data_IF_666571884799
#
_entry.id   IF_666571884799
#
_cell.length_a   1.000
_cell.length_b   1.000
_cell.length_c   1.000
_cell.angle_alpha   90.00
_cell.angle_beta   90.00
_cell.angle_gamma   90.00
#
_symmetry.space_group_name_H-M   'P 1'
#
loop_
_entity.id
_entity.type
_entity.pdbx_description
1 polymer ?
#
# COMPACT_ATOMS: atom_id res chain seq x y z
N UNK A 1 4.61 -14.45 11.15
CA UNK A 1 3.41 -13.90 11.94
C UNK A 1 3.94 -14.61 13.60
N UNK A 2 4.23 -13.68 14.60
CA UNK A 2 5.43 -13.60 15.85
C UNK A 2 4.27 -12.83 16.73
N UNK A 3 2.93 -13.53 17.18
CA UNK A 3 2.13 -12.72 18.46
C UNK A 3 2.72 -12.39 19.19
N UNK A 4 3.67 -11.06 19.23
CA UNK A 4 3.48 -10.45 20.75
C UNK A 4 2.89 -9.68 21.36
N UNK A 5 2.32 -10.67 22.08
CA UNK A 5 1.73 -10.58 23.29
C UNK A 5 1.44 -8.89 23.53
N UNK A 6 0.35 -8.16 23.51
CA UNK A 6 -0.16 -7.13 24.03
C UNK A 6 0.10 -6.49 24.89
N UNK A 7 0.98 -5.33 25.24
CA UNK A 7 1.67 -4.81 25.52
C UNK A 7 0.62 -3.33 25.55
N UNK A 8 -0.38 -3.25 26.02
CA UNK A 8 -1.82 -2.24 25.79
C UNK A 8 -1.51 -1.53 27.25
N UNK A 9 -0.73 -1.21 27.46
CA UNK A 9 -0.44 -0.49 28.89
C UNK A 9 0.39 0.71 28.86
N UNK A 10 1.04 0.97 27.68
CA UNK A 10 2.10 1.80 27.62
C UNK A 10 1.40 2.99 26.51
N UNK A 11 0.39 3.18 26.36
CA UNK A 11 -0.21 4.52 25.14
C UNK A 11 -0.95 5.34 25.87
N UNK A 12 -1.25 5.15 27.03
CA UNK A 12 -1.58 6.44 27.86
C UNK A 12 -1.35 7.58 28.06
N UNK A 13 -0.09 7.66 28.44
CA UNK A 13 0.80 8.44 29.19
C UNK A 13 0.68 9.75 28.17
N UNK A 14 0.43 10.95 28.91
CA UNK A 14 0.56 12.39 27.68
C UNK A 14 2.31 12.95 28.22
N UNK A 15 2.47 12.94 26.73
CA UNK A 15 4.05 13.20 26.31
C UNK A 15 3.74 14.78 26.16
N UNK A 16 4.73 15.66 27.36
CA UNK A 16 4.46 16.77 27.53
C UNK A 16 4.79 17.56 26.23
N UNK A 17 3.65 18.79 26.47
CA UNK A 17 3.87 19.96 24.82
C UNK A 17 5.05 19.86 24.75
N UNK A 18 6.23 20.62 25.31
CA UNK A 18 7.16 20.72 25.06
C UNK A 18 8.13 19.83 24.62
N UNK A 19 8.19 18.60 24.54
CA UNK A 19 8.89 17.92 24.01
C UNK A 19 7.94 17.61 22.50
N UNK A 20 6.93 17.39 22.31
CA UNK A 20 5.94 17.22 21.10
C UNK A 20 6.29 18.29 19.89
N UNK A 21 7.27 19.62 21.13
CA UNK A 21 7.41 20.87 19.90
C UNK A 21 8.83 20.76 19.44
N UNK A 22 9.46 19.96 20.42
CA UNK A 22 10.79 19.95 19.95
C UNK A 22 10.97 18.05 18.92
N UNK A 23 10.08 17.44 19.02
CA UNK A 23 9.90 16.28 18.24
C UNK A 23 9.33 16.92 16.75
N UNK A 24 8.26 17.88 16.70
CA UNK A 24 7.95 19.06 15.43
C UNK A 24 8.83 18.88 14.71
N UNK A 25 10.17 19.81 15.74
CA UNK A 25 11.09 21.00 15.12
C UNK A 25 12.05 19.71 14.37
N UNK A 26 12.65 18.57 14.85
CA UNK A 26 13.06 17.84 14.71
C UNK A 26 12.53 16.71 13.21
N UNK A 27 11.29 16.99 13.69
CA UNK A 27 10.61 16.22 11.96
C UNK A 27 10.74 16.62 10.86
N UNK A 28 10.82 18.01 11.06
CA UNK A 28 10.43 19.80 9.99
C UNK A 28 12.47 19.56 9.36
N UNK A 29 13.17 19.38 10.24
CA UNK A 29 15.00 19.36 9.82
C UNK A 29 15.11 17.96 9.40
N UNK A 30 14.61 16.72 9.33
CA UNK A 30 14.79 15.51 8.96
C UNK A 30 13.84 15.59 7.28
N UNK A 31 12.83 15.96 7.54
CA UNK A 31 12.35 16.49 6.23
C UNK A 31 13.30 17.26 5.05
N UNK A 32 13.45 18.15 5.68
CA UNK A 32 14.31 19.40 4.45
C UNK A 32 15.73 19.08 4.27
N UNK A 33 16.30 18.33 5.34
CA UNK A 33 17.39 17.55 4.84
C UNK A 33 17.56 16.47 3.88
N UNK A 34 16.50 15.56 4.64
CA UNK A 34 16.72 14.22 3.70
C UNK A 34 15.85 13.89 2.42
N UNK A 35 14.37 14.73 2.40
CA UNK A 35 13.64 14.36 1.77
C UNK A 35 13.95 15.56 -0.03
N UNK A 36 13.57 14.28 -1.25
CA UNK A 36 14.50 15.05 -2.43
C UNK A 36 13.68 16.41 -2.97
N UNK A 37 12.25 16.54 -3.00
CA UNK A 37 11.37 17.55 -2.93
C UNK A 37 10.28 17.91 -1.53
N UNK A 38 10.88 18.74 -0.70
CA UNK A 38 9.66 18.71 0.23
C UNK A 38 8.47 19.91 0.25
N UNK A 39 8.82 20.54 -0.96
CA UNK A 39 8.39 21.78 -1.54
C UNK A 39 7.50 21.72 -2.32
N UNK A 40 7.76 21.21 -3.37
CA UNK A 40 6.85 21.74 -5.15
C UNK A 40 5.68 21.29 -4.94
N UNK A 41 5.23 20.29 -4.28
CA UNK A 41 3.61 19.73 -4.13
C UNK A 41 3.18 20.50 -3.42
N UNK A 42 3.96 21.18 -2.07
CA UNK A 42 2.97 21.76 -1.25
C UNK A 42 2.66 22.93 -1.11
N UNK A 43 2.72 23.71 -2.36
CA UNK A 43 3.29 25.03 -2.34
C UNK A 43 4.22 25.96 -1.95
N UNK A 44 5.33 25.04 -1.77
CA UNK A 44 6.54 25.98 -1.79
C UNK A 44 7.28 25.63 -0.58
N UNK A 45 8.33 26.49 -0.22
CA UNK A 45 8.97 26.67 1.04
C UNK A 45 8.29 27.65 2.42
N UNK A 46 7.84 28.64 1.47
CA UNK A 46 6.76 29.08 2.63
C UNK A 46 5.84 28.74 2.83
N UNK A 47 4.36 27.89 2.25
CA UNK A 47 3.62 27.16 2.53
C UNK A 47 3.69 26.18 3.56
N UNK A 48 5.09 25.34 3.83
CA UNK A 48 5.49 24.60 4.10
C UNK A 48 6.10 25.08 5.17
N UNK A 49 6.71 26.04 5.67
CA UNK A 49 6.73 26.93 7.08
C UNK A 49 5.42 27.49 7.67
N UNK A 50 4.58 27.33 6.52
CA UNK A 50 3.44 28.06 7.63
C UNK A 50 2.74 27.13 8.06
N UNK A 51 2.83 26.17 7.32
CA UNK A 51 1.98 24.97 8.27
C UNK A 51 2.46 24.34 9.02
N UNK A 52 4.50 24.39 9.47
CA UNK A 52 4.35 23.90 10.41
C UNK A 52 4.43 24.69 11.66
N UNK A 53 4.27 26.22 11.24
CA UNK A 53 4.19 27.11 12.52
C UNK A 53 2.24 26.82 12.70
N UNK A 54 1.93 26.73 11.93
CA UNK A 54 0.48 26.61 12.68
C UNK A 54 0.53 24.95 13.27
N UNK A 55 0.70 23.52 12.56
CA UNK A 55 1.60 23.23 13.72
C UNK A 55 2.35 23.18 14.88
N UNK A 56 2.75 23.54 15.12
CA UNK A 56 3.34 24.15 16.44
C UNK A 56 2.14 25.26 17.51
N UNK A 57 1.58 26.28 17.12
CA UNK A 57 0.86 26.75 17.49
C UNK A 57 -0.42 25.65 18.27
N UNK A 58 -0.44 24.83 17.09
CA UNK A 58 -1.98 23.54 17.85
C UNK A 58 -1.43 22.82 18.52
N UNK A 59 -0.21 22.64 19.38
CA UNK A 59 0.00 21.47 20.24
C UNK A 59 -0.32 22.01 21.78
N UNK A 60 -1.33 21.67 22.34
CA UNK A 60 -1.54 22.18 24.11
C UNK A 60 -0.51 22.20 24.65
N UNK A 61 -0.17 22.46 25.90
CA UNK A 61 0.61 23.06 26.76
C UNK A 61 0.50 21.41 28.23
N UNK A 62 -0.36 20.94 28.27
CA UNK A 62 -0.73 19.83 28.68
C UNK A 62 0.00 18.63 28.27
N UNK A 63 0.18 18.91 27.19
CA UNK A 63 0.64 17.77 25.91
C UNK A 63 -0.55 16.91 24.94
N UNK A 64 0.07 15.34 24.76
CA UNK A 64 -0.95 14.49 23.73
C UNK A 64 -0.21 13.09 24.29
N UNK A 65 -1.73 12.31 24.00
CA UNK A 65 -1.04 10.83 23.92
C UNK A 65 -0.64 10.97 21.98
N UNK A 66 0.43 9.48 22.42
CA UNK A 66 0.92 9.37 21.49
C UNK A 66 0.19 9.30 19.86
N UNK A 67 -1.11 8.31 19.91
CA UNK A 67 -1.67 7.80 18.96
C UNK A 67 -2.52 9.69 18.37
N UNK A 68 -3.04 10.22 19.89
CA UNK A 68 -3.26 11.90 18.83
C UNK A 68 -2.44 12.44 18.29
N UNK A 69 -1.18 12.65 19.34
CA UNK A 69 0.22 13.02 18.26
C UNK A 69 0.09 12.66 17.03
N UNK A 70 0.28 11.69 16.58
CA UNK A 70 0.76 10.86 14.91
C UNK A 70 -0.29 11.65 14.36
N UNK A 71 -1.67 11.44 14.87
CA UNK A 71 -2.88 11.83 13.80
C UNK A 71 -2.75 13.53 13.40
N UNK A 72 -2.22 14.44 14.65
CA UNK A 72 -2.02 15.95 14.13
C UNK A 72 -1.27 16.06 13.10
N UNK A 73 -0.07 14.98 13.09
CA UNK A 73 0.87 15.27 12.00
C UNK A 73 -0.04 14.85 10.34
N UNK A 74 -0.48 14.35 10.74
CA UNK A 74 -1.05 13.69 9.00
C UNK A 74 -0.97 14.72 7.79
N UNK A 75 -1.97 15.94 8.27
CA UNK A 75 -1.65 16.80 7.44
C UNK A 75 -0.92 17.53 7.00
N UNK A 76 -0.38 17.65 8.03
CA UNK A 76 1.49 18.39 7.69
C UNK A 76 2.70 17.25 7.34
N UNK A 77 2.45 16.16 7.18
CA UNK A 77 2.99 15.35 6.29
C UNK A 77 2.32 15.13 5.12
N UNK A 78 1.20 15.03 4.90
CA UNK A 78 0.35 14.17 3.65
C UNK A 78 0.03 15.51 2.87
N UNK A 79 0.77 17.17 3.02
CA UNK A 79 1.06 17.99 2.16
C UNK A 79 2.06 18.40 1.51
N UNK A 80 3.04 17.26 1.65
CA UNK A 80 4.23 16.94 0.71
C UNK A 80 4.08 16.68 -0.14
N UNK A 81 2.82 15.67 -0.63
CA UNK A 81 2.28 15.31 -1.83
C UNK A 81 3.30 14.01 -2.28
N UNK A 82 4.03 13.03 -1.88
CA UNK A 82 4.81 12.17 -1.80
C UNK A 82 4.04 10.74 -1.08
N UNK A 83 3.59 9.98 -1.70
CA UNK A 83 3.16 8.58 -1.26
C UNK A 83 4.14 7.81 -0.36
N UNK A 84 5.55 7.94 -0.28
CA UNK A 84 6.56 7.31 0.40
C UNK A 84 6.83 8.11 1.81
N UNK A 85 5.94 9.47 1.79
CA UNK A 85 6.33 10.25 3.06
C UNK A 85 5.77 10.60 3.37
N UNK A 86 5.52 9.10 4.93
CA UNK A 86 3.87 9.14 5.51
C UNK A 86 4.83 8.70 7.21
N UNK A 87 3.50 8.94 8.19
CA UNK A 87 3.67 8.55 9.49
C UNK A 87 2.98 7.60 9.46
N UNK A 88 3.65 6.25 10.17
CA UNK A 88 2.52 4.96 10.57
C UNK A 88 1.59 5.49 11.53
N UNK A 89 0.55 5.35 11.73
CA UNK A 89 -1.12 5.54 12.95
C UNK A 89 -1.25 3.94 12.82
N UNK A 90 -1.02 3.40 14.31
CA UNK A 90 -1.79 2.42 14.50
C UNK A 90 -3.27 2.67 14.84
N UNK A 91 -3.92 1.68 14.02
CA UNK A 91 -5.95 1.27 13.61
C UNK A 91 -5.89 -0.01 14.71
N UNK A 92 -7.16 0.49 15.68
CA UNK A 92 -7.23 -0.80 16.28
C UNK A 92 -8.30 -1.82 15.27
N UNK A 93 -7.93 -2.55 14.72
CA UNK A 93 -8.86 -3.05 13.50
C UNK A 93 -9.20 -4.70 13.94
N UNK A 94 -10.05 -4.71 13.48
CA UNK A 94 -11.11 -5.98 13.94
C UNK A 94 -11.52 -6.84 12.60
N UNK A 95 -10.77 -7.47 12.06
CA UNK A 95 -11.42 -8.66 10.26
C UNK A 95 -12.10 -9.30 10.58
N UNK A 96 -12.42 -9.26 11.49
CA UNK A 96 -14.11 -10.10 12.03
C UNK A 96 -15.19 -8.79 11.77
N UNK A 97 -14.96 -8.23 12.39
CA UNK A 97 -16.06 -6.94 12.87
C UNK A 97 -15.74 -5.71 12.56
N UNK A 98 -15.69 -5.19 10.72
CA UNK A 98 -14.44 -4.34 10.29
C UNK A 98 -15.21 -2.84 10.88
N UNK A 99 -16.89 -2.89 11.05
CA UNK A 99 -17.31 -1.60 11.32
C UNK A 99 -17.05 -0.33 10.64
N UNK A 100 -16.95 -0.36 9.44
CA UNK A 100 -16.92 0.40 7.84
C UNK A 100 -18.31 0.41 7.25
N UNK A 101 -18.09 0.33 6.17
CA UNK A 101 -19.29 0.21 4.95
C UNK A 101 -18.87 -1.39 4.37
N UNK A 102 -20.26 -1.97 4.16
CA UNK A 102 -19.85 -3.55 4.08
C UNK A 102 -19.80 -3.81 2.81
N UNK A 103 -19.14 -3.18 1.96
CA UNK A 103 -19.12 -2.96 0.99
C UNK A 103 -17.58 -3.14 0.10
N UNK A 104 -17.30 -3.68 -0.92
CA UNK A 104 -15.59 -4.11 -1.73
C UNK A 104 -15.77 -3.15 -2.53
N UNK A 105 -15.34 -2.33 -2.81
CA UNK A 105 -14.99 -1.08 -3.52
C UNK A 105 -13.54 -1.65 -4.38
N UNK A 106 -13.24 -1.51 -6.23
CA UNK A 106 -12.29 -1.42 -6.99
C UNK A 106 -12.43 -0.36 -7.51
N UNK A 107 -11.62 0.12 -8.28
CA UNK A 107 -11.29 1.53 -8.69
C UNK A 107 -11.71 1.06 -10.65
N UNK A 108 -12.22 1.77 -11.35
CA UNK A 108 -12.55 2.23 -12.50
C UNK A 108 -12.65 3.41 -13.17
N UNK A 109 -11.87 4.05 -14.06
CA UNK A 109 -11.50 5.29 -14.40
C UNK A 109 -11.12 6.16 -13.27
N UNK A 110 -11.83 7.34 -12.31
CA UNK A 110 -11.60 7.87 -10.86
C UNK A 110 -12.87 7.68 -10.38
N UNK A 111 -13.10 6.78 -10.18
CA UNK A 111 -14.23 6.52 -9.52
C UNK A 111 -14.13 5.15 -8.75
N UNK A 112 -15.08 4.89 -7.62
CA UNK A 112 -14.98 3.23 -6.94
C UNK A 112 -16.42 2.47 -7.28
N UNK A 113 -16.48 1.58 -7.49
CA UNK A 113 -17.30 0.18 -7.70
C UNK A 113 -17.54 -0.42 -7.21
N UNK A 114 -18.59 -0.85 -6.44
CA UNK A 114 -18.68 -2.05 -5.67
C UNK A 114 -18.62 -3.30 -6.61
N UNK A 115 -17.49 -3.87 -6.09
CA UNK A 115 -16.61 -5.13 -6.26
C UNK A 115 -16.99 -6.48 -5.90
N UNK A 116 -17.91 -6.08 -4.99
CA UNK A 116 -18.35 -7.46 -4.26
C UNK A 116 -19.05 -6.80 -2.55
N UNK A 117 -19.99 -7.93 -2.48
CA UNK A 117 -20.76 -7.48 -1.46
C UNK A 117 -20.55 -8.97 -0.11
N UNK A 118 -20.91 -8.05 1.14
CA UNK A 118 -21.14 -9.31 2.50
C UNK A 118 -22.62 -10.40 2.06
N UNK A 119 -23.57 -9.85 1.87
CA UNK A 119 -24.62 -10.00 2.16
C UNK A 119 -25.65 -10.35 0.99
N UNK A 120 -26.42 -11.40 0.38
CA UNK A 120 -27.22 -12.23 -0.35
C UNK A 120 -28.00 -10.78 -1.31
N UNK A 121 -28.69 -10.42 0.12
CA UNK A 121 -29.54 -9.32 -1.00
C UNK A 121 -29.14 -8.19 -1.24
N UNK A 122 -27.71 -8.10 -1.39
CA UNK A 122 -26.95 -6.49 -1.63
C UNK A 122 -26.81 -7.32 -3.31
N UNK A 123 -26.37 -8.50 -3.58
CA UNK A 123 -25.37 -8.54 -5.53
C UNK A 123 -26.07 -7.65 -6.27
N UNK A 124 -27.28 -7.09 -6.11
CA UNK A 124 -27.54 -6.22 -7.41
C UNK A 124 -26.71 -4.95 -7.24
N UNK A 125 -26.12 -4.32 -6.03
CA UNK A 125 -24.95 -2.88 -5.68
C UNK A 125 -23.88 -3.62 -6.83
N UNK A 126 -23.17 -4.88 -7.34
CA UNK A 126 -22.11 -5.52 -7.51
C UNK A 126 -21.71 -4.22 -9.10
N UNK A 127 -21.10 -3.66 -9.10
CA UNK A 127 -20.80 -2.61 -10.40
C UNK A 127 -21.54 -1.21 -10.04
N UNK A 128 -22.33 -1.28 -9.32
CA UNK A 128 -23.01 0.36 -8.86
C UNK A 128 -21.42 0.79 -8.63
N UNK A 129 -21.43 2.43 -8.98
CA UNK A 129 -20.50 3.60 -8.44
C UNK A 129 -20.72 4.45 -7.31
N UNK A 130 -19.99 4.25 -6.13
CA UNK A 130 -20.31 5.41 -5.20
C UNK A 130 -20.12 6.58 -5.55
N UNK A 131 -21.16 7.39 -4.96
CA UNK A 131 -21.45 9.03 -5.51
C UNK A 131 -20.93 9.83 -4.43
N UNK A 132 -21.45 9.17 -2.80
CA UNK A 132 -21.45 9.77 -1.68
C UNK A 132 -21.61 9.10 -0.54
N UNK A 133 -20.87 9.89 0.65
CA UNK A 133 -20.98 8.69 1.81
C UNK A 133 -21.59 9.84 3.13
N UNK A 134 -22.71 9.65 3.77
CA UNK A 134 -23.07 10.28 4.89
C UNK A 134 -23.69 11.94 4.35
N UNK A 135 -23.99 11.91 2.55
CA UNK A 135 -24.11 13.35 2.19
C UNK A 135 -22.59 14.03 2.04
N UNK A 136 -21.85 13.40 2.23
CA UNK A 136 -20.26 13.78 1.35
C UNK A 136 -19.18 13.17 -0.02
N UNK A 137 -20.15 14.13 -0.93
CA UNK A 137 -19.51 13.49 -2.25
C UNK A 137 -18.17 13.12 -2.28
N UNK A 138 -18.19 12.08 -3.45
CA UNK A 138 -17.15 11.24 -3.40
C UNK A 138 -15.48 11.80 -3.44
N UNK A 139 -15.53 12.71 -4.21
CA UNK A 139 -14.70 13.92 -4.76
C UNK A 139 -14.06 14.53 -3.71
N UNK A 140 -15.24 15.21 -2.38
CA UNK A 140 -14.63 15.45 -1.06
C UNK A 140 -13.93 14.43 -0.32
N UNK A 141 -14.09 12.89 -0.29
CA UNK A 141 -14.00 12.14 0.20
C UNK A 141 -12.06 12.11 -0.55
N UNK A 142 -11.99 11.90 -1.72
CA UNK A 142 -10.62 11.82 -2.07
C UNK A 142 -10.21 13.37 -1.69
N UNK A 143 -10.40 14.54 -1.43
CA UNK A 143 -10.04 15.46 -0.47
C UNK A 143 -9.31 15.21 0.39
N UNK A 144 -10.02 14.88 1.25
CA UNK A 144 -10.34 14.47 2.48
C UNK A 144 -9.08 13.41 3.02
N UNK A 145 -9.12 12.48 2.25
CA UNK A 145 -8.37 11.18 2.23
C UNK A 145 -6.91 11.44 2.13
N UNK A 146 -6.46 12.34 0.84
CA UNK A 146 -5.18 13.56 0.42
C UNK A 146 -4.44 14.21 1.33
N UNK A 147 -5.50 14.31 2.49
CA UNK A 147 -5.10 15.15 3.58
C UNK A 147 -4.57 14.41 4.93
N UNK A 148 -5.06 12.91 4.67
CA UNK A 148 -4.66 12.02 5.45
C UNK A 148 -3.59 11.57 5.49
N UNK A 149 -3.19 11.00 4.00
CA UNK A 149 -1.85 10.28 3.42
C UNK A 149 -1.24 10.92 2.37
N UNK A 150 -0.05 10.80 2.20
CA UNK A 150 0.19 12.03 0.80
C UNK A 150 0.38 10.88 -0.52
N UNK A 151 0.37 11.61 -1.47
CA UNK A 151 -0.16 10.87 -2.64
C UNK A 151 0.79 11.26 -3.71
N UNK A 152 1.20 10.18 -4.97
CA UNK A 152 1.81 10.55 -5.78
C UNK A 152 1.35 11.45 -7.22
N UNK A 153 0.04 10.88 -7.34
CA UNK A 153 -1.46 11.18 -8.48
C UNK A 153 -2.76 10.99 -8.20
N UNK A 154 -2.93 11.22 -8.83
CA UNK A 154 -4.64 11.21 -8.63
C UNK A 154 -5.99 10.01 -8.95
N UNK A 155 -4.65 8.96 -9.09
CA UNK A 155 -5.48 7.42 -8.34
C UNK A 155 -4.65 7.49 -6.85
N UNK A 156 -3.74 7.91 -6.27
CA UNK A 156 -3.00 7.65 -4.69
C UNK A 156 -4.71 7.71 -4.26
N UNK A 157 -5.70 8.49 -4.11
CA UNK A 157 -6.84 8.70 -3.31
C UNK A 157 -8.21 7.32 -3.28
N UNK A 158 -7.65 7.21 -4.23
CA UNK A 158 -8.36 5.78 -4.78
C UNK A 158 -8.35 4.65 -4.26
N UNK A 159 -6.78 4.57 -4.30
CA UNK A 159 -6.37 3.06 -3.80
C UNK A 159 -6.03 3.40 -2.07
N UNK A 160 -5.99 4.46 -1.20
CA UNK A 160 -6.45 4.65 -0.14
C UNK A 160 -7.91 4.69 0.25
N UNK A 161 -9.00 4.42 -0.81
CA UNK A 161 -11.00 4.18 -0.43
C UNK A 161 -10.78 3.03 -0.72
N UNK A 162 -9.95 2.24 -1.73
CA UNK A 162 -10.45 0.99 -2.40
C UNK A 162 -10.57 -0.04 -0.62
N UNK A 163 -11.33 -1.41 -1.60
CA UNK A 163 -10.97 -2.83 -0.78
C UNK A 163 -11.36 -2.59 0.69
N UNK A 164 -10.27 -2.79 1.36
CA UNK A 164 -10.57 -3.07 2.77
C UNK A 164 -9.14 -1.80 3.51
N UNK A 165 -9.06 -0.98 2.97
CA UNK A 165 -8.54 0.35 2.83
C UNK A 165 -9.57 1.42 4.06
N UNK A 166 -9.70 2.68 4.27
CA UNK A 166 -10.42 3.89 5.26
C UNK A 166 -11.92 3.72 4.57
N UNK A 167 -12.74 3.04 3.69
CA UNK A 167 -14.33 2.96 3.87
C UNK A 167 -14.29 1.62 4.84
N UNK A 168 -13.66 0.61 5.18
CA UNK A 168 -14.02 -0.51 5.26
C UNK A 168 -13.96 -0.14 6.99
N UNK A 169 -13.21 -0.20 7.62
CA UNK A 169 -13.36 -0.07 9.02
C UNK A 169 -13.50 1.22 9.91
N UNK A 170 -13.86 1.07 10.64
CA UNK A 170 -14.49 1.97 11.59
C UNK A 170 -13.46 3.17 12.16
N UNK A 171 -12.33 2.69 12.92
CA UNK A 171 -11.27 3.66 13.10
C UNK A 171 -11.22 4.34 12.25
N UNK A 172 -10.60 3.99 10.68
CA UNK A 172 -10.11 4.70 9.66
C UNK A 172 -11.39 5.15 8.98
N UNK A 173 -12.24 4.92 8.81
CA UNK A 173 -13.57 5.69 8.46
C UNK A 173 -14.13 6.79 9.18
N UNK A 174 -13.48 6.62 10.84
CA UNK A 174 -13.64 7.70 11.59
C UNK A 174 -12.54 8.75 11.29
N UNK A 175 -12.00 8.25 11.24
CA UNK A 175 -10.58 9.41 10.64
C UNK A 175 -10.93 10.01 9.29
N UNK A 176 -11.34 9.71 8.26
CA UNK A 176 -11.90 10.14 7.06
C UNK A 176 -13.32 11.25 7.10
N UNK A 177 -13.97 10.47 8.17
CA UNK A 177 -15.73 11.17 8.06
C UNK A 177 -16.01 11.12 9.71
N UNK A 178 -15.16 12.69 10.18
CA UNK A 178 -15.21 12.50 12.07
C UNK A 178 -16.83 12.82 12.40
N UNK A 179 -17.37 13.08 11.30
CA UNK A 179 -18.63 13.50 11.81
C UNK A 179 -19.78 12.59 12.20
N UNK A 180 -19.21 11.26 11.06
CA UNK A 180 -19.70 10.30 11.40
C UNK A 180 -19.70 9.47 12.86
N UNK A 181 -20.60 9.17 13.47
CA UNK A 181 -20.38 8.74 14.89
C UNK A 181 -21.48 7.52 15.16
N UNK A 182 -21.87 6.60 14.51
CA UNK A 182 -23.17 6.23 14.12
C UNK A 182 -22.99 4.49 14.52
N UNK A 183 -24.01 3.64 14.62
CA UNK A 183 -24.39 2.42 14.34
C UNK A 183 -24.94 1.48 12.84
N UNK A 184 -25.00 2.98 12.29
CA UNK A 184 -25.00 2.84 10.79
C UNK A 184 -24.69 3.60 9.88
N UNK A 185 -24.74 3.26 8.56
CA UNK A 185 -24.07 4.27 7.80
C UNK A 185 -24.62 4.18 6.43
N UNK A 186 -25.00 5.58 6.00
CA UNK A 186 -25.61 5.97 4.51
C UNK A 186 -25.17 6.28 3.52
N UNK A 187 -25.03 5.54 2.14
CA UNK A 187 -24.34 5.74 0.76
C UNK A 187 -25.04 5.97 0.13
N UNK A 188 -24.90 6.80 -1.06
CA UNK A 188 -25.21 6.94 -2.51
C UNK A 188 -24.66 6.63 -3.53
N UNK A 189 -25.11 5.34 -4.11
CA UNK A 189 -24.92 4.61 -5.26
C UNK A 189 -25.46 4.64 -6.62
N UNK A 190 -24.29 5.05 -7.76
CA UNK A 190 -25.07 5.32 -8.97
C UNK A 190 -25.29 3.74 -9.42
N UNK A 191 -25.94 3.38 -10.27
CA UNK A 191 -26.63 2.14 -10.57
C UNK A 191 -25.83 2.08 -12.33
N UNK A 192 -25.42 0.78 -12.74
CA UNK A 192 -25.54 0.87 -14.03
C UNK A 192 -26.25 1.83 -14.78
N UNK A 193 -27.00 1.62 -14.73
CA UNK A 193 -28.51 2.38 -15.28
C UNK A 193 -28.24 3.85 -15.43
N UNK A 194 -27.81 4.34 -14.61
CA UNK A 194 -27.32 5.91 -14.28
C UNK A 194 -28.22 6.11 -13.02
N UNK A 195 -29.16 5.23 -12.33
CA UNK A 195 -30.03 5.77 -11.34
C UNK A 195 -29.28 5.91 -10.11
N UNK A 196 -29.03 7.14 -9.18
CA UNK A 196 -28.64 7.45 -7.83
C UNK A 196 -29.48 6.68 -6.74
N UNK A 197 -29.59 5.62 -6.14
CA UNK A 197 -29.90 4.86 -4.95
C UNK A 197 -29.57 5.26 -3.47
N UNK A 198 -30.09 6.11 -2.60
CA UNK A 198 -29.75 5.71 -1.07
C UNK A 198 -29.75 4.56 -0.34
N UNK A 199 -28.96 4.14 0.21
CA UNK A 199 -28.76 2.90 0.59
C UNK A 199 -28.43 3.30 2.45
N UNK A 200 -28.74 2.35 3.04
CA UNK A 200 -28.41 2.39 4.49
C UNK A 200 -28.10 0.94 4.80
N UNK A 201 -26.85 1.43 5.40
CA UNK A 201 -26.00 -0.60 6.07
C UNK A 201 -26.08 -0.23 7.89
N UNK A 202 -26.11 -1.31 8.37
CA UNK A 202 -26.04 -1.33 9.82
C UNK A 202 -23.88 -1.77 9.61
N UNK A 203 -23.29 -1.11 10.74
CA UNK A 203 -21.86 -1.33 10.30
C UNK A 203 -21.83 -2.20 11.74
N UNK A 204 -22.26 -2.84 12.67
CA UNK A 204 -22.08 -3.62 13.93
C UNK A 204 -22.05 -5.13 12.99
N UNK A 205 -21.64 -5.59 11.85
CA UNK A 205 -21.71 -6.78 11.37
C UNK A 205 -20.47 -7.54 11.97
N UNK A 206 -21.01 -8.72 11.67
CA UNK A 206 -19.48 -9.98 11.79
C UNK A 206 -19.83 -10.56 10.36
N UNK A 207 -18.13 -10.66 10.19
CA UNK A 207 -17.83 -11.18 8.69
C UNK A 207 -17.39 -12.75 9.06
N UNK A 208 -17.98 -13.08 9.10
CA UNK A 208 -17.82 -14.89 9.27
C UNK A 208 -17.73 -15.56 7.75
N UNK A 209 -18.27 -14.92 6.45
CA UNK A 209 -18.64 -15.54 5.42
C UNK A 209 -17.37 -15.22 4.17
N UNK A 210 -17.20 -15.91 3.08
CA UNK A 210 -16.26 -15.04 1.99
C UNK A 210 -17.61 -14.15 1.70
N UNK A 211 -16.58 -13.08 0.70
CA UNK A 211 -17.37 -11.72 -0.35
C UNK A 211 -18.28 -12.36 -1.17
N UNK A 212 -19.04 -11.81 -1.65
CA UNK A 212 -19.97 -12.55 -2.93
C UNK A 212 -19.30 -11.25 -3.57
N UNK A 213 -18.37 -11.90 -4.94
CA UNK A 213 -17.96 -10.97 -5.67
C UNK A 213 -18.47 -11.99 -7.48
N UNK A 214 -18.35 -11.12 -8.07
CA UNK A 214 -18.60 -11.53 -9.93
C UNK A 214 -17.12 -12.26 -10.07
N UNK A 215 -17.42 -13.52 -10.48
CA UNK A 215 -16.48 -14.35 -10.98
C UNK A 215 -15.94 -14.09 -12.32
N UNK A 216 -14.60 -14.09 -12.69
CA UNK A 216 -14.12 -14.05 -13.82
C UNK A 216 -14.65 -15.19 -14.82
N UNK A 217 -14.75 -14.95 -15.97
CA UNK A 217 -15.04 -16.13 -17.32
C UNK A 217 -13.63 -16.76 -18.02
N UNK A 218 -12.83 -15.92 -17.27
CA UNK A 218 -11.27 -16.46 -17.73
C UNK A 218 -10.66 -17.23 -16.58
N UNK A 219 -9.91 -18.08 -16.66
CA UNK A 219 -9.16 -18.32 -15.95
C UNK A 219 -7.58 -17.81 -16.00
N UNK A 220 -7.80 -16.91 -15.14
CA UNK A 220 -6.44 -16.12 -14.49
C UNK A 220 -5.38 -17.63 -13.63
N UNK A 221 -3.83 -16.81 -13.93
CA UNK A 221 -3.36 -17.62 -12.98
C UNK A 221 -3.11 -17.14 -11.71
N UNK A 222 -3.21 -18.23 -10.78
CA UNK A 222 -3.24 -18.03 -9.23
C UNK A 222 -1.78 -17.51 -9.18
N UNK A 223 -1.68 -16.63 -8.40
CA UNK A 223 -0.66 -15.67 -7.30
C UNK A 223 -0.87 -16.29 -5.79
N UNK A 224 -1.53 -17.47 -5.45
CA UNK A 224 -1.77 -18.03 -4.10
C UNK A 224 -0.40 -18.33 -3.44
N UNK A 225 0.47 -19.07 -4.29
CA UNK A 225 1.54 -19.44 -3.80
C UNK A 225 3.02 -18.43 -3.93
N UNK A 226 2.90 -18.04 -5.16
CA UNK A 226 4.06 -16.91 -5.81
C UNK A 226 3.50 -15.56 -5.81
N UNK A 227 3.89 -14.57 -5.94
CA UNK A 227 3.74 -13.46 -6.13
C UNK A 227 3.56 -12.79 -7.74
N UNK A 228 3.88 -13.71 -8.98
CA UNK A 228 3.89 -13.99 -9.70
C UNK A 228 3.61 -15.31 -10.46
N UNK A 229 2.92 -15.22 -11.58
CA UNK A 229 2.39 -16.61 -12.08
C UNK A 229 2.02 -16.14 -13.63
N UNK A 230 1.86 -17.25 -14.52
CA UNK A 230 1.37 -17.08 -16.04
C UNK A 230 0.84 -18.20 -16.29
N UNK A 231 -0.08 -17.90 -17.70
CA UNK A 231 -0.65 -19.12 -18.39
C UNK A 231 -0.73 -18.66 -19.66
N UNK A 232 -1.16 -19.62 -20.64
CA UNK A 232 -1.70 -19.45 -21.97
C UNK A 232 -3.16 -19.17 -21.55
N UNK A 233 -4.01 -18.62 -21.90
CA UNK A 233 -5.75 -18.41 -22.22
C UNK A 233 -6.02 -18.99 -22.99
N UNK A 234 -5.68 -19.38 -23.97
CA UNK A 234 -6.37 -20.06 -24.86
C UNK A 234 -5.41 -21.43 -25.58
N UNK A 235 -6.28 -22.49 -26.22
CA UNK A 235 -5.47 -23.57 -26.05
C UNK A 235 -5.00 -23.46 -27.39
N UNK A 236 -4.41 -23.12 -27.87
CA UNK A 236 -3.48 -22.80 -28.79
C UNK A 236 -2.15 -21.73 -28.81
N UNK A 237 -2.28 -21.69 -27.36
CA UNK A 237 -1.08 -20.83 -27.08
C UNK A 237 -0.71 -19.72 -27.53
N UNK A 238 -1.75 -18.93 -28.41
CA UNK A 238 -1.81 -17.45 -28.77
C UNK A 238 -1.36 -16.32 -27.86
N UNK A 239 -2.56 -16.26 -26.92
CA UNK A 239 -2.52 -14.77 -25.88
C UNK A 239 -2.03 -15.90 -24.40
N UNK A 240 -0.69 -15.21 -24.17
CA UNK A 240 -0.13 -15.59 -22.48
C UNK A 240 -0.28 -14.69 -22.10
N UNK A 241 -1.20 -15.00 -20.37
CA UNK A 241 -1.40 -13.79 -19.09
C UNK A 241 -0.53 -13.87 -18.24
N UNK A 242 0.64 -12.52 -18.06
CA UNK A 242 1.28 -12.89 -16.41
C UNK A 242 0.90 -11.90 -16.02
N UNK A 243 0.17 -12.71 -14.85
CA UNK A 243 -0.03 -12.00 -13.75
C UNK A 243 1.40 -11.32 -12.41
N UNK A 244 1.07 -10.14 -11.66
CA UNK A 244 2.16 -9.91 -11.05
C UNK A 244 1.04 -9.12 -9.82
N UNK A 245 1.16 -9.68 -8.82
CA UNK A 245 0.36 -9.04 -7.71
C UNK A 245 1.57 -8.53 -6.43
N UNK A 246 2.72 -8.93 -6.57
CA UNK A 246 3.91 -8.19 -5.76
C UNK A 246 4.96 -8.44 -6.60
N UNK A 247 5.93 -7.85 -5.95
CA UNK A 247 7.74 -7.23 -5.94
C UNK A 247 7.94 -7.43 -4.72
N UNK A 248 8.17 -8.36 -4.06
CA UNK A 248 8.92 -8.96 -3.04
C UNK A 248 9.65 -10.24 -2.99
N UNK A 249 8.39 -10.79 -3.02
CA UNK A 249 8.39 -12.31 -2.76
C UNK A 249 8.66 -13.51 -3.96
N UNK A 250 10.01 -12.85 -4.43
CA UNK A 250 11.25 -13.63 -5.34
C UNK A 250 12.35 -13.72 -4.97
N UNK A 251 13.32 -15.02 -5.58
CA UNK A 251 14.59 -15.26 -4.71
C UNK A 251 15.85 -13.82 -4.70
N UNK A 252 15.67 -13.44 -6.29
CA UNK A 252 16.77 -12.60 -6.45
C UNK A 252 16.34 -11.11 -5.73
N UNK A 253 14.89 -11.11 -4.99
CA UNK A 253 15.18 -9.95 -3.95
C UNK A 253 16.10 -10.11 -2.90
N UNK A 254 15.55 -11.53 -2.67
CA UNK A 254 16.56 -11.63 -0.63
C UNK A 254 17.91 -12.09 -1.73
N UNK A 255 18.62 -12.48 -2.45
CA UNK A 255 19.67 -12.51 -2.82
C UNK A 255 20.51 -10.82 -2.57
N UNK A 256 19.80 -10.11 -3.29
CA UNK A 256 20.40 -8.74 -3.33
C UNK A 256 20.00 -8.01 -1.92
N UNK A 257 19.46 -8.03 -1.03
CA UNK A 257 19.03 -7.44 0.12
C UNK A 257 19.67 -8.25 1.35
N UNK A 258 19.45 -9.45 0.88
CA UNK A 258 20.45 -10.60 2.25
C UNK A 258 19.29 -10.42 3.33
N UNK A 259 19.50 -11.65 4.03
CA UNK A 259 18.29 -12.09 5.14
C UNK A 259 19.07 -12.12 6.56
N UNK A 260 20.01 -11.11 6.54
CA UNK A 260 20.75 -10.82 7.74
C UNK A 260 19.78 -10.62 9.21
N UNK A 261 19.64 -9.77 9.20
CA UNK A 261 18.04 -9.21 9.75
C UNK A 261 16.91 -9.94 9.93
N UNK A 262 16.47 -10.07 11.31
CA UNK A 262 15.25 -10.99 11.34
C UNK A 262 14.14 -10.41 10.65
N UNK A 263 14.23 -9.34 9.90
CA UNK A 263 12.44 -8.37 9.29
C UNK A 263 12.74 -9.76 7.75
N UNK A 264 14.29 -9.50 7.16
CA UNK A 264 14.19 -9.93 6.15
C UNK A 264 14.36 -11.88 6.19
N UNK A 265 14.78 -11.98 7.35
CA UNK A 265 15.29 -13.36 7.84
C UNK A 265 13.52 -14.37 7.62
N UNK A 266 12.34 -13.31 8.34
CA UNK A 266 10.77 -13.70 9.00
C UNK A 266 9.98 -13.38 7.16
N UNK A 267 10.41 -12.49 6.68
CA UNK A 267 9.73 -12.62 5.04
C UNK A 267 9.99 -13.33 3.98
N UNK A 268 11.76 -14.21 4.37
CA UNK A 268 12.15 -14.84 3.55
C UNK A 268 11.27 -16.44 4.09
N UNK A 269 11.03 -17.01 4.78
CA UNK A 269 10.74 -17.79 5.71
C UNK A 269 9.15 -17.56 5.10
N UNK A 270 8.09 -16.70 5.39
CA UNK A 270 6.98 -16.56 5.18
C UNK A 270 6.82 -16.97 3.59
N UNK A 271 7.02 -16.43 2.12
CA UNK A 271 7.15 -16.59 1.31
C UNK A 271 7.76 -18.27 1.01
N UNK A 272 8.60 -18.78 1.33
CA UNK A 272 8.93 -20.25 1.44
C UNK A 272 8.25 -21.07 1.83
N UNK A 273 7.56 -20.63 3.16
CA UNK A 273 6.63 -21.56 3.24
C UNK A 273 5.17 -21.13 2.51
N UNK A 274 4.83 -20.11 2.25
CA UNK A 274 3.67 -20.17 1.43
C UNK A 274 4.21 -20.46 -0.09
N UNK A 275 5.27 -20.53 -0.89
CA UNK A 275 5.47 -21.70 -2.35
C UNK A 275 5.28 -23.06 -2.03
N UNK A 276 6.12 -23.16 -0.67
CA UNK A 276 6.11 -24.78 -0.73
C UNK A 276 5.05 -25.94 0.06
N UNK A 277 4.00 -24.90 0.87
CA UNK A 277 3.44 -25.71 1.96
C UNK A 277 4.22 -26.03 3.10
N UNK A 278 5.43 -25.76 3.36
CA UNK A 278 6.21 -26.56 4.22
C UNK A 278 6.75 -25.96 5.37
N UNK A 279 7.36 -26.21 6.46
CA UNK A 279 8.36 -25.74 6.99
C UNK A 279 9.66 -25.08 6.82
N UNK A 280 9.73 -23.69 6.66
CA UNK A 280 11.07 -23.30 6.25
C UNK A 280 12.95 -23.85 7.12
N UNK A 281 13.39 -24.32 6.48
CA UNK A 281 14.54 -24.77 5.96
C UNK A 281 15.57 -23.77 7.61
N UNK A 282 16.47 -24.02 8.20
CA UNK A 282 17.22 -23.34 9.17
C UNK A 282 18.37 -22.95 8.26
N UNK A 283 19.07 -23.86 7.15
CA UNK A 283 19.87 -23.06 6.29
C UNK A 283 19.38 -21.89 5.27
N UNK A 284 19.73 -20.96 5.67
CA UNK A 284 19.50 -19.71 4.79
C UNK A 284 20.08 -20.01 3.26
N UNK A 285 20.71 -20.66 2.72
CA UNK A 285 20.95 -20.72 1.20
C UNK A 285 20.01 -21.76 0.89
N UNK A 286 19.65 -22.68 1.42
CA UNK A 286 18.57 -23.62 1.37
C UNK A 286 16.64 -22.66 1.49
N UNK A 287 16.57 -22.03 2.06
CA UNK A 287 15.64 -20.98 2.46
C UNK A 287 15.58 -20.12 1.15
N UNK A 288 16.50 -19.60 0.77
CA UNK A 288 16.66 -18.93 -0.86
C UNK A 288 16.16 -19.26 -1.43
N UNK A 289 16.96 -20.21 -1.90
CA UNK A 289 16.69 -21.32 -3.26
C UNK A 289 15.73 -22.19 -3.13
N UNK A 290 14.58 -22.15 -2.15
CA UNK A 290 13.67 -22.98 -2.19
C UNK A 290 12.41 -21.56 -2.78
N UNK A 291 12.85 -20.11 -2.71
CA UNK A 291 11.81 -19.27 -3.19
C UNK A 291 12.07 -18.94 -4.53
N UNK A 292 10.29 -18.76 -4.97
CA UNK A 292 10.40 -18.55 -6.52
C UNK A 292 11.32 -17.57 -7.37
N UNK A 293 12.01 -18.08 -8.42
CA UNK A 293 12.75 -17.01 -8.91
C UNK A 293 12.52 -16.82 -10.14
N UNK A 294 11.88 -15.17 -10.28
CA UNK A 294 11.80 -14.66 -11.27
C UNK A 294 12.11 -14.63 -12.62
N UNK A 295 13.80 -14.75 -12.48
CA UNK A 295 14.53 -14.98 -13.79
C UNK A 295 13.87 -16.42 -14.34
N UNK A 296 13.79 -17.15 -13.21
CA UNK A 296 13.57 -18.85 -13.85
C UNK A 296 12.02 -19.04 -14.40
N UNK A 297 11.11 -17.81 -13.83
CA UNK A 297 9.93 -18.02 -14.56
C UNK A 297 9.39 -17.22 -15.34
N UNK A 298 10.55 -15.60 -15.82
CA UNK A 298 10.25 -14.92 -17.11
C UNK A 298 10.86 -15.74 -18.23
N UNK A 299 12.28 -16.17 -17.89
CA UNK A 299 12.82 -17.08 -18.96
C UNK A 299 11.79 -18.05 -19.47
N UNK A 300 11.04 -18.83 -18.71
CA UNK A 300 10.20 -20.11 -19.33
C UNK A 300 9.15 -19.57 -19.64
N UNK A 301 8.51 -18.62 -19.34
CA UNK A 301 7.45 -17.64 -20.45
C UNK A 301 7.73 -17.39 -21.56
N UNK A 302 9.08 -16.71 -21.62
CA UNK A 302 9.38 -16.30 -22.95
C UNK A 302 9.81 -17.45 -23.90
N UNK A 303 10.23 -18.70 -23.58
CA UNK A 303 10.79 -19.59 -23.84
C UNK A 303 9.53 -20.21 -24.46
N UNK A 304 8.56 -20.47 -24.02
CA UNK A 304 7.64 -21.08 -23.94
C UNK A 304 6.46 -20.58 -25.12
N UNK A 305 6.23 -19.04 -24.87
CA UNK A 305 5.85 -17.82 -26.05
C UNK A 305 6.11 -18.04 -27.60
N UNK A 306 7.48 -18.36 -27.56
CA UNK A 306 8.97 -18.31 -28.39
C UNK A 306 8.11 -19.84 -29.30
N UNK A 307 8.22 -20.96 -28.44
CA UNK A 307 7.58 -22.44 -28.89
C UNK A 307 6.73 -22.30 -29.28
N UNK A 308 5.79 -21.53 -28.97
CA UNK A 308 4.04 -21.37 -29.15
C UNK A 308 4.06 -20.73 -30.34
N UNK A 309 4.60 -19.66 -30.91
CA UNK A 309 4.41 -18.29 -31.06
C UNK A 309 3.07 -17.92 -30.74
N UNK A 310 3.34 -17.33 -29.84
CA UNK A 310 2.27 -16.52 -28.86
C UNK A 310 2.23 -15.23 -29.66
N UNK A 311 0.78 -14.41 -30.15
CA UNK A 311 1.14 -13.43 -30.85
C UNK A 311 0.45 -12.46 -29.71
N UNK A 312 -0.27 -12.59 -28.62
CA UNK A 312 -0.13 -11.44 -27.42
C UNK A 312 0.36 -11.64 -25.91
N UNK A 313 0.93 -10.86 -25.63
CA UNK A 313 1.28 -11.13 -24.17
C UNK A 313 0.55 -9.98 -23.24
N UNK A 314 -0.05 -10.57 -22.26
CA UNK A 314 -1.41 -9.52 -21.74
C UNK A 314 0.02 -9.63 -20.22
N UNK A 315 0.18 -8.28 -19.30
CA UNK A 315 0.40 -8.10 -18.04
C UNK A 315 -0.58 -7.47 -17.12
N UNK A 316 -0.85 -8.42 -16.26
CA UNK A 316 -1.76 -7.73 -14.95
C UNK A 316 -1.32 -7.66 -14.04
N UNK A 317 -1.41 -6.00 -13.76
CA UNK A 317 -0.37 -5.14 -12.30
C UNK A 317 -1.17 -4.78 -11.67
N UNK A 318 -2.72 -5.33 -11.79
CA UNK A 318 -3.81 -4.27 -10.96
C UNK A 318 -3.86 -4.55 -9.77
N UNK A 319 -3.26 -5.65 -8.55
CA UNK A 319 -3.43 -5.61 -7.68
C UNK A 319 -1.52 -5.44 -7.34
N UNK A 320 -0.91 -4.93 -8.04
CA UNK A 320 0.58 -4.45 -7.77
C UNK A 320 0.73 -3.45 -6.79
N UNK A 321 0.84 -3.77 -5.32
CA UNK A 321 0.97 -2.71 -4.68
C UNK A 321 2.53 -2.00 -4.98
N UNK A 322 3.62 -2.73 -5.60
CA UNK A 322 4.89 -2.35 -5.50
C UNK A 322 5.90 -3.37 -4.43
N UNK A 323 6.93 -2.77 -4.57
CA UNK A 323 8.01 -3.33 -3.82
C UNK A 323 9.71 -3.37 -4.65
N UNK A 324 10.07 -4.43 -4.72
CA UNK A 324 11.44 -3.87 -4.91
C UNK A 324 11.36 -4.00 -6.40
N UNK A 325 12.13 -2.61 -7.30
CA UNK A 325 12.02 -2.66 -8.84
C UNK A 325 12.93 -3.61 -9.59
N UNK A 326 13.71 -4.15 -8.87
CA UNK A 326 14.68 -5.34 -9.63
C UNK A 326 13.47 -5.99 -10.19
N UNK A 327 12.57 -6.57 -9.88
CA UNK A 327 12.08 -7.44 -10.81
C UNK A 327 11.25 -6.67 -12.19
N UNK A 328 10.95 -5.65 -12.16
CA UNK A 328 10.66 -5.02 -13.40
C UNK A 328 11.88 -5.19 -14.32
N UNK A 329 13.30 -4.95 -13.48
CA UNK A 329 14.47 -4.98 -14.42
C UNK A 329 14.52 -6.37 -14.94
N UNK A 330 14.03 -7.23 -14.44
CA UNK A 330 14.44 -8.62 -14.43
C UNK A 330 13.45 -8.90 -16.30
N UNK A 331 12.27 -8.35 -16.01
CA UNK A 331 10.94 -8.94 -17.03
C UNK A 331 11.73 -7.97 -18.21
N UNK A 332 11.92 -6.36 -18.00
CA UNK A 332 12.50 -6.07 -19.12
C UNK A 332 13.85 -6.35 -20.24
N UNK A 333 14.64 -7.56 -19.19
CA UNK A 333 15.59 -7.98 -19.60
C UNK A 333 15.17 -9.12 -20.47
N UNK A 334 13.80 -10.10 -20.45
CA UNK A 334 13.83 -11.10 -20.56
C UNK A 334 12.86 -10.68 -21.95
N UNK A 335 12.00 -9.52 -22.07
CA UNK A 335 10.59 -9.18 -22.73
C UNK A 335 11.69 -8.21 -24.39
N UNK A 336 12.84 -7.56 -23.98
CA UNK A 336 13.53 -6.84 -24.67
C UNK A 336 14.81 -6.84 -24.78
N UNK A 337 15.41 -7.48 -24.36
CA UNK A 337 16.78 -7.75 -24.21
C UNK A 337 17.89 -6.83 -23.42
N UNK A 338 19.10 -6.99 -23.03
CA UNK A 338 20.07 -6.00 -22.52
C UNK A 338 20.09 -4.95 -22.85
N UNK A 339 20.36 -3.90 -24.24
CA UNK A 339 20.34 -3.10 -24.55
C UNK A 339 19.04 -2.29 -24.03
N UNK A 340 17.96 -2.91 -24.08
CA UNK A 340 16.74 -2.31 -23.49
C UNK A 340 16.77 -1.92 -22.19
N UNK A 341 17.17 -2.97 -21.29
CA UNK A 341 17.20 -2.59 -20.13
C UNK A 341 18.05 -1.97 -19.50
N UNK A 342 19.17 -1.58 -20.18
CA UNK A 342 20.25 -0.88 -19.57
C UNK A 342 19.78 0.85 -20.53
N UNK A 343 19.19 1.01 -21.23
CA UNK A 343 18.18 2.15 -21.70
C UNK A 343 17.44 2.53 -20.51
N UNK A 344 16.65 1.65 -20.29
CA UNK A 344 15.75 1.87 -19.52
C UNK A 344 16.35 2.27 -17.94
N UNK A 345 16.82 1.66 -17.39
CA UNK A 345 18.06 2.26 -16.32
C UNK A 345 18.19 3.51 -16.43
N UNK A 346 18.87 4.13 -17.49
CA UNK A 346 19.27 5.22 -17.94
C UNK A 346 18.28 6.25 -18.25
N UNK A 347 17.43 6.08 -18.72
CA UNK A 347 16.50 6.69 -18.29
C UNK A 347 15.43 7.01 -17.03
N UNK A 348 15.57 6.04 -16.32
CA UNK A 348 14.80 5.99 -14.95
C UNK A 348 15.47 7.10 -14.33
N UNK A 349 16.66 7.57 -14.55
CA UNK A 349 17.04 8.66 -13.40
C UNK A 349 16.56 9.62 -13.79
N UNK A 350 15.54 9.89 -14.21
CA UNK A 350 14.30 11.16 -14.45
C UNK A 350 13.03 10.97 -13.53
N UNK A 351 13.33 10.10 -12.66
CA UNK A 351 11.79 9.76 -11.51
C UNK A 351 12.76 10.10 -9.69
N UNK A 352 13.74 9.27 -9.90
CA UNK A 352 14.45 9.00 -8.56
C UNK A 352 15.47 10.46 -8.78
N UNK A 353 15.00 11.56 -7.94
CA UNK A 353 15.86 12.48 -7.36
C UNK A 353 17.01 12.55 -6.03
N UNK A 354 17.99 12.03 -6.66
CA UNK A 354 19.49 11.96 -5.58
C UNK A 354 19.38 12.78 -4.89
N UNK A 355 19.01 13.07 -3.63
CA UNK A 355 19.46 14.22 -2.49
C UNK A 355 20.50 13.71 -2.18
N UNK A 356 21.75 14.15 -1.92
CA UNK A 356 23.18 13.56 -1.09
C UNK A 356 23.08 14.89 -0.27
N UNK A 357 22.96 14.29 1.29
CA UNK A 357 23.03 15.17 2.59
C UNK A 357 23.66 13.80 3.84
N UNK A 358 24.29 15.17 4.27
CA UNK A 358 24.81 14.22 5.92
C UNK A 358 24.36 12.96 6.57
N UNK A 359 22.76 12.73 6.10
CA UNK A 359 22.55 11.69 6.91
C UNK A 359 22.64 10.68 5.71
N UNK A 360 21.96 11.17 4.22
CA UNK A 360 22.03 10.31 3.04
C UNK A 360 24.13 9.58 3.80
N UNK A 361 24.96 10.01 3.82
CA UNK A 361 26.38 9.85 3.60
C UNK A 361 26.63 9.18 5.20
N UNK A 362 26.30 9.47 6.43
CA UNK A 362 26.14 8.78 7.49
C UNK A 362 25.34 7.70 6.88
N UNK A 363 24.16 7.25 6.46
CA UNK A 363 23.82 5.70 6.31
C UNK A 363 24.34 5.00 5.22
N UNK A 364 24.58 5.31 4.37
CA UNK A 364 26.09 4.27 3.45
C UNK A 364 27.17 4.80 4.00
N UNK A 365 28.16 5.25 4.65
CA UNK A 365 28.69 5.06 5.77
C UNK A 365 28.54 3.94 6.78
N UNK A 366 27.38 3.97 7.43
CA UNK A 366 26.94 2.96 8.45
C UNK A 366 26.48 1.64 8.02
N UNK A 367 25.95 1.72 6.65
CA UNK A 367 25.64 0.76 5.86
C UNK A 367 25.98 -0.43 5.57
N UNK A 368 27.82 0.23 5.24
CA UNK A 368 28.98 -0.44 5.39
C UNK A 368 29.07 -1.16 6.39
N UNK A 369 28.53 -1.07 7.45
CA UNK A 369 28.70 -1.74 9.28
C UNK A 369 27.22 -1.66 9.73
N UNK A 370 26.90 -2.64 9.34
CA UNK A 370 25.48 -3.73 9.74
C UNK A 370 24.07 -2.98 9.99
N UNK A 371 23.42 -2.21 8.86
CA UNK A 371 22.40 -1.04 9.20
C UNK A 371 21.30 -1.51 10.48
N UNK A 372 21.32 -1.33 11.66
CA UNK A 372 20.23 -1.25 12.31
C UNK A 372 18.80 -0.77 11.69
N UNK A 373 17.42 -0.67 11.49
CA UNK A 373 16.32 -0.58 11.31
C UNK A 373 16.68 0.99 12.40
N UNK A 374 16.25 2.07 11.68
CA UNK A 374 16.04 3.23 12.44
C UNK A 374 15.01 3.47 13.02
N UNK A 375 14.29 2.65 13.36
CA UNK A 375 12.76 2.91 14.38
C UNK A 375 12.91 4.12 15.12
N UNK A 376 12.34 5.43 14.41
CA UNK A 376 12.61 6.47 15.63
C UNK A 376 11.26 6.55 16.71
N UNK A 377 11.59 5.69 17.78
CA UNK A 377 10.80 5.67 18.59
C UNK A 377 10.29 7.29 19.22
N UNK A 378 9.37 7.73 18.65
CA UNK A 378 8.70 8.94 19.27
C UNK A 378 8.16 8.74 20.65
N UNK A 379 8.92 9.98 21.44
CA UNK A 379 9.13 9.34 22.87
C UNK A 379 7.31 9.50 23.63
#
# INVERSE_FOLDING_TARGET
>A
MIDMKSNNQQNSTKIKGKLLLEDIKQLADIIESSHPDPYSKGGGKIAFHYRLHKLLLSIPQEGLIKDDFQKLLLPFIAAIGDGHTRIHVKYNLNEKQPGGIPLYFDIIEKSLYVSGVIAENNKDLIGSVLHSVENIPFDVLCDRVSKIQGIDNEYGPLVNLDHKNYLWNKPTLLALIPEWNRDKITIELKSPLGEINEITFDTDLEYNQPSIMKESIIEIPSTEKSEFAYNFLDKNQKIALLRVDGMIGYRENFELVGIDNEFQLNDAKNYYQRFNEKQPPNDKSELINGIPSATETFRSLVIEMKQSKTETLIIDLRKNGGGNSLLANILVYFLFGKNKMLEYLTKKSGFEIIKYSDRYLEQVQNGKKETPNLMIELG
#
